data_IF_082172908729
#
_entry.id   IF_082172908729
#
_cell.length_a   1.000
_cell.length_b   1.000
_cell.length_c   1.000
_cell.angle_alpha   90.00
_cell.angle_beta   90.00
_cell.angle_gamma   90.00
#
_symmetry.space_group_name_H-M   'P 1'
#
loop_
_entity.id
_entity.type
_entity.pdbx_description
1 polymer ?
#
# COMPACT_ATOMS: atom_id res chain seq x y z
N UNK A 1 3.59 -15.90 3.22
CA UNK A 1 2.46 -15.24 4.15
C UNK A 1 1.24 -15.58 3.94
N UNK A 2 0.24 -15.94 4.53
CA UNK A 2 -1.29 -15.89 3.80
C UNK A 2 -1.58 -15.08 4.68
N UNK A 3 -2.66 -14.02 4.58
CA UNK A 3 -3.44 -13.01 5.68
C UNK A 3 -4.62 -12.83 4.76
N UNK A 4 -5.78 -12.37 5.93
CA UNK A 4 -6.97 -12.48 5.74
C UNK A 4 -7.04 -10.89 5.73
N UNK A 5 -7.42 -10.00 4.57
CA UNK A 5 -7.55 -8.89 4.43
C UNK A 5 -8.99 -8.55 4.99
N UNK A 6 -9.08 -7.23 5.71
CA UNK A 6 -10.34 -6.30 5.80
C UNK A 6 -11.43 -6.76 4.82
N UNK A 7 -12.44 -6.98 4.78
CA UNK A 7 -13.82 -6.99 4.03
C UNK A 7 -13.56 -5.82 3.52
N UNK A 8 -13.71 -4.17 3.59
CA UNK A 8 -13.49 -3.20 2.94
C UNK A 8 -12.42 -3.13 2.33
N UNK A 9 -11.53 -3.83 2.43
CA UNK A 9 -10.12 -3.46 1.68
C UNK A 9 -10.37 -4.60 0.56
N UNK A 10 -10.85 -5.79 0.60
CA UNK A 10 -11.03 -6.95 -0.14
C UNK A 10 -12.40 -7.76 -0.22
N UNK A 11 -13.42 -7.61 -1.13
CA UNK A 11 -14.48 -8.01 -0.63
C UNK A 11 -14.65 -9.27 -1.41
N UNK A 12 -13.60 -9.83 -2.15
CA UNK A 12 -13.96 -10.76 -3.54
C UNK A 12 -13.12 -12.18 -3.42
N UNK A 13 -12.21 -12.07 -2.16
CA UNK A 13 -11.16 -13.19 -1.60
C UNK A 13 -10.85 -12.84 -0.36
N UNK A 14 -11.29 -14.27 0.68
CA UNK A 14 -10.86 -14.03 2.13
C UNK A 14 -9.16 -14.06 2.15
N UNK A 15 -8.62 -14.40 1.13
CA UNK A 15 -7.05 -14.75 1.70
C UNK A 15 -5.84 -14.10 0.86
N UNK A 16 -4.73 -13.51 0.82
CA UNK A 16 -3.99 -12.95 -0.32
C UNK A 16 -2.51 -13.44 0.21
N UNK A 17 -1.91 -14.28 -0.42
CA UNK A 17 -0.46 -14.06 -0.12
C UNK A 17 0.72 -13.68 -0.45
N UNK A 18 1.13 -12.83 0.42
CA UNK A 18 2.21 -11.79 0.70
C UNK A 18 3.50 -12.50 0.12
N UNK A 19 3.68 -13.78 0.13
CA UNK A 19 5.05 -14.73 -0.77
C UNK A 19 4.93 -14.14 -2.41
N UNK A 20 3.85 -14.26 -2.79
CA UNK A 20 3.64 -14.00 -4.43
C UNK A 20 3.53 -12.49 -4.70
N UNK A 21 4.74 -12.07 -5.22
CA UNK A 21 4.64 -10.16 -5.94
C UNK A 21 4.00 -9.74 -6.14
N UNK A 22 3.15 -10.38 -7.22
CA UNK A 22 2.06 -9.82 -7.53
C UNK A 22 0.96 -9.40 -6.40
N UNK A 23 0.36 -10.47 -5.73
CA UNK A 23 -0.61 -10.54 -5.01
C UNK A 23 -0.34 -9.21 -3.82
N UNK A 24 1.44 -9.55 -3.25
CA UNK A 24 1.51 -8.36 -2.39
C UNK A 24 1.28 -6.88 -2.43
N UNK A 25 1.49 -6.34 -4.63
CA UNK A 25 1.33 -5.54 -4.84
C UNK A 25 0.48 -4.98 -4.89
N UNK A 26 -0.84 -6.00 -5.60
CA UNK A 26 -1.75 -5.80 -5.76
C UNK A 26 -2.72 -5.28 -4.02
N UNK A 27 -2.42 -6.07 -3.33
CA UNK A 27 -3.14 -5.94 -2.01
C UNK A 27 -2.48 -4.29 -1.36
N UNK A 28 -1.32 -4.35 -1.52
CA UNK A 28 -0.95 -2.42 -0.90
C UNK A 28 -1.39 -1.44 -1.73
N UNK A 29 -1.84 -1.90 -3.43
CA UNK A 29 -2.64 -0.81 -4.21
C UNK A 29 -3.99 -0.69 -3.74
N UNK A 30 -4.85 -1.83 -3.04
CA UNK A 30 -6.46 -1.47 -2.72
C UNK A 30 -5.98 -0.95 -0.92
N UNK A 31 -4.96 -1.18 -0.02
CA UNK A 31 -4.88 -0.43 0.77
C UNK A 31 -4.71 1.04 0.92
N UNK A 32 -3.41 1.81 -0.54
CA UNK A 32 -3.22 2.65 -1.29
C UNK A 32 -4.53 3.43 -1.55
N UNK A 33 -4.92 2.85 -2.01
CA UNK A 33 -6.80 3.66 -2.43
C UNK A 33 -8.02 3.70 -1.67
N UNK A 34 -8.04 2.58 -1.10
CA UNK A 34 -9.66 2.52 -0.60
C UNK A 34 -9.44 1.82 1.79
N UNK A 35 -8.22 2.23 1.86
CA UNK A 35 -7.81 1.65 3.70
C UNK A 35 -8.26 3.06 4.45
N UNK A 36 -8.57 2.37 5.22
CA UNK A 36 -8.33 3.47 6.32
C UNK A 36 -7.23 3.96 6.86
N UNK A 37 -7.80 4.85 7.72
CA UNK A 37 -6.07 5.38 8.58
C UNK A 37 -5.57 4.23 9.21
N UNK A 38 -6.32 3.37 10.24
CA UNK A 38 -6.09 2.49 10.73
C UNK A 38 -5.09 1.49 9.59
N UNK A 39 -5.32 1.30 8.34
CA UNK A 39 -5.08 0.28 7.64
C UNK A 39 -3.78 0.60 7.00
N UNK A 40 -3.02 2.38 6.73
CA UNK A 40 -2.71 2.75 6.53
C UNK A 40 -1.70 2.89 7.14
N UNK A 41 -1.85 3.15 8.74
CA UNK A 41 -0.70 3.13 9.87
C UNK A 41 -0.15 1.80 10.00
N UNK A 42 -1.01 0.99 9.96
CA UNK A 42 -0.23 -0.59 9.46
C UNK A 42 0.97 -0.74 8.54
N UNK A 43 0.91 -0.60 7.58
CA UNK A 43 1.89 -0.49 6.89
C UNK A 43 3.23 0.40 6.78
N UNK A 44 4.18 -0.11 6.85
CA UNK A 44 5.57 0.04 6.63
C UNK A 44 5.63 0.92 5.66
N UNK A 45 6.53 2.17 5.39
CA UNK A 45 6.68 2.79 4.96
C UNK A 45 7.66 3.17 3.82
N UNK A 46 8.72 2.30 4.37
CA UNK A 46 9.77 1.27 3.69
C UNK A 46 9.04 0.38 2.63
N UNK A 47 7.76 -0.19 2.51
CA UNK A 47 7.68 -0.94 1.65
C UNK A 47 6.69 0.01 0.69
N UNK A 48 6.02 0.91 0.92
CA UNK A 48 5.74 1.35 -0.15
C UNK A 48 6.51 2.57 -0.52
N UNK A 49 8.08 2.76 -0.36
CA UNK A 49 8.64 3.66 -1.05
C UNK A 49 9.11 2.08 -1.82
N UNK A 50 9.58 1.36 -1.73
CA UNK A 50 10.22 0.54 -2.68
C UNK A 50 9.61 -0.36 -3.58
N UNK A 51 8.24 0.00 -3.21
CA UNK A 51 6.49 -0.62 -3.80
C UNK A 51 6.19 0.31 -5.22
N UNK A 52 6.35 1.66 -4.62
CA UNK A 52 5.14 2.77 -5.11
C UNK A 52 5.41 2.69 -7.18
N UNK A 53 6.58 3.02 -7.34
CA UNK A 53 6.56 2.98 -8.88
C UNK A 53 5.98 1.90 -9.96
N UNK A 54 6.08 0.76 -9.17
CA UNK A 54 5.51 -0.74 -9.54
C UNK A 54 3.42 -0.85 -9.32
N UNK A 55 3.70 0.16 -8.62
CA UNK A 55 1.93 -0.27 -8.26
C UNK A 55 1.21 0.62 -8.84
N UNK A 56 1.72 0.79 -10.31
CA UNK A 56 0.45 1.43 -11.40
C UNK A 56 -0.84 2.30 -10.65
N UNK A 57 -0.59 3.25 -9.94
CA UNK A 57 -1.67 3.94 -8.73
C UNK A 57 -2.17 4.86 -9.93
N UNK A 58 -3.51 5.01 -9.36
CA UNK A 58 -3.60 6.91 -10.18
C UNK A 58 -2.79 7.83 -9.75
N UNK A 59 -2.88 8.46 -10.90
CA UNK A 59 -1.70 9.70 -11.04
C UNK A 59 -1.55 10.76 -9.43
N UNK A 60 -2.75 11.03 -9.33
CA UNK A 60 -3.49 11.71 -8.42
C UNK A 60 -2.67 11.23 -6.67
N UNK A 61 -3.04 9.85 -6.86
CA UNK A 61 -3.16 8.77 -6.03
C UNK A 61 -1.51 9.02 -5.78
N UNK A 62 -0.77 8.44 -6.37
CA UNK A 62 0.37 8.19 -6.87
C UNK A 62 1.10 9.19 -6.34
N UNK A 63 1.31 10.76 -6.79
CA UNK A 63 1.45 11.84 -6.24
C UNK A 63 1.63 12.16 -5.23
N UNK A 64 0.20 11.95 -4.58
CA UNK A 64 0.42 12.07 -2.86
C UNK A 64 0.96 11.59 -2.04
N UNK A 65 1.30 10.35 -2.50
CA UNK A 65 2.39 9.14 -1.92
C UNK A 65 3.72 10.29 -2.05
N UNK A 66 3.94 10.44 -3.28
CA UNK A 66 5.11 10.72 -3.50
C UNK A 66 5.76 12.06 -2.70
N UNK A 67 4.24 12.96 -2.25
CA UNK A 67 4.99 14.33 -1.52
C UNK A 67 5.05 13.83 -0.11
N UNK A 68 4.45 12.96 0.15
CA UNK A 68 3.98 12.48 1.36
C UNK A 68 5.23 11.76 1.78
N UNK A 69 6.14 10.94 0.99
CA UNK A 69 7.59 10.22 0.92
C UNK A 69 8.93 11.41 1.20
N UNK A 70 8.28 12.08 -0.05
CA UNK A 70 9.25 13.14 0.44
C UNK A 70 9.60 14.04 1.49
N UNK A 71 8.32 14.48 1.94
CA UNK A 71 8.29 15.05 3.10
C UNK A 71 8.58 14.67 4.51
N UNK A 72 8.47 13.28 4.47
CA UNK A 72 8.85 12.03 5.64
C UNK A 72 10.71 11.92 5.79
N UNK A 73 11.05 12.11 4.20
CA UNK A 73 12.68 12.00 3.87
C UNK A 73 13.39 13.53 4.52
N UNK A 74 12.93 14.82 4.07
CA UNK A 74 13.38 16.11 4.63
C UNK A 74 13.09 16.11 6.21
N UNK A 75 12.26 15.17 6.54
CA UNK A 75 11.93 15.55 8.05
C UNK A 75 13.11 14.28 9.13
N UNK A 76 13.58 13.67 8.81
CA UNK A 76 14.20 12.02 8.74
C UNK A 76 16.11 12.91 8.96
N UNK A 77 16.16 13.71 8.09
CA UNK A 77 17.45 14.58 8.10
C UNK A 77 17.79 15.74 9.10
#
# INVERSE_FOLDING_TARGET
>A
MIVHPPRHIVWSTDTVNLSDPFQKRWLLCQILMHGRAEDIRALRIEDIKAELDQLGLPEDIESLWRRYLEYLDARNH
#
